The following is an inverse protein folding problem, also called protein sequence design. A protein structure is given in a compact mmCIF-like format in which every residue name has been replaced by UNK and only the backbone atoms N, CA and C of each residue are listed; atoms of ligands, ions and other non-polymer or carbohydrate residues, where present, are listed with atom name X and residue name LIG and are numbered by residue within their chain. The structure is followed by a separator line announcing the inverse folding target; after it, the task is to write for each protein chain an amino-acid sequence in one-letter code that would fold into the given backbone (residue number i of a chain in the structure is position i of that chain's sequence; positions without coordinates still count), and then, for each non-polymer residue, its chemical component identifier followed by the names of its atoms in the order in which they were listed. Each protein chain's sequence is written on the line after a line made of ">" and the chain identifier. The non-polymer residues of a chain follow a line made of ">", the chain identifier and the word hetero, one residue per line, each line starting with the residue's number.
data_IF_936025692474
#
_entry.id   IF_936025692474
#
_cell.length_a   1.000
_cell.length_b   1.000
_cell.length_c   1.000
_cell.angle_alpha   90.00
_cell.angle_beta   90.00
_cell.angle_gamma   90.00
#
_symmetry.space_group_name_H-M   'P 1'
#
loop_
_entity.id
_entity.type
_entity.pdbx_description
1 polymer ?
#
# COMPACT_ATOMS: atom_id res chain seq x y z
N UNK A 1 -25.76 -2.36 4.34
CA UNK A 1 -25.64 -1.03 4.32
C UNK A 1 -26.26 -0.45 5.72
N UNK A 2 -25.35 0.67 6.07
CA UNK A 2 -25.35 0.97 7.21
C UNK A 2 -25.85 2.72 7.13
N UNK A 3 -26.30 3.28 7.81
CA UNK A 3 -27.06 4.81 7.79
C UNK A 3 -26.43 5.32 8.81
N UNK A 4 -26.34 6.47 8.99
CA UNK A 4 -25.41 7.57 10.06
C UNK A 4 -26.50 8.22 10.21
N UNK A 5 -26.69 8.91 11.42
CA UNK A 5 -26.65 10.21 11.50
C UNK A 5 -28.13 10.88 10.93
N UNK A 6 -28.23 12.50 10.78
CA UNK A 6 -29.66 12.94 10.53
C UNK A 6 -30.20 13.19 8.99
N UNK A 7 -28.49 12.87 8.39
CA UNK A 7 -28.53 13.26 7.24
C UNK A 7 -28.38 11.62 6.70
N UNK A 8 -29.48 11.10 5.04
CA UNK A 8 -28.98 10.09 4.74
C UNK A 8 -28.39 9.23 4.33
N UNK A 9 -26.70 9.34 4.76
CA UNK A 9 -25.60 8.56 4.43
C UNK A 9 -25.58 7.04 4.29
N UNK A 10 -25.00 6.46 3.21
CA UNK A 10 -25.03 5.38 3.02
C UNK A 10 -24.03 4.52 2.57
N UNK A 11 -23.53 3.86 3.72
CA UNK A 11 -22.20 3.07 3.88
C UNK A 11 -22.32 1.61 2.92
N UNK A 12 -21.59 1.36 1.49
CA UNK A 12 -21.73 -0.22 0.88
C UNK A 12 -20.85 -0.86 1.59
N UNK A 13 -20.62 -2.49 1.93
CA UNK A 13 -20.27 -2.71 1.98
C UNK A 13 -19.65 -4.10 1.00
N UNK A 14 -19.09 -4.41 -0.14
CA UNK A 14 -18.74 -4.81 -0.97
C UNK A 14 -17.55 -5.51 -1.02
N UNK A 15 -17.53 -6.84 -1.50
CA UNK A 15 -16.15 -7.54 -1.49
C UNK A 15 -15.55 -7.65 -3.53
N UNK A 16 -14.19 -6.84 -3.34
CA UNK A 16 -13.64 -7.21 -4.65
C UNK A 16 -12.45 -7.94 -5.55
N UNK A 17 -12.96 -9.27 -4.97
CA UNK A 17 -12.12 -10.43 -5.15
C UNK A 17 -12.45 -10.97 -6.05
N UNK A 18 -13.11 -10.38 -7.11
CA UNK A 18 -13.49 -10.81 -8.51
C UNK A 18 -14.46 -10.07 -9.39
N UNK A 19 -13.98 -10.12 -10.65
CA UNK A 19 -14.36 -9.01 -11.73
C UNK A 19 -16.09 -9.16 -11.49
N UNK A 20 -17.09 -10.09 -11.00
CA UNK A 20 -18.44 -10.45 -11.23
C UNK A 20 -19.06 -9.42 -9.87
N UNK A 21 -18.25 -9.14 -8.61
CA UNK A 21 -18.09 -8.15 -7.51
C UNK A 21 -17.91 -6.93 -7.93
N UNK A 22 -16.97 -6.60 -8.91
CA UNK A 22 -16.68 -5.11 -9.33
C UNK A 22 -17.41 -4.47 -9.98
N UNK A 23 -18.67 -5.10 -10.33
CA UNK A 23 -20.02 -4.35 -10.97
C UNK A 23 -20.70 -3.17 -10.09
N UNK A 24 -21.05 -4.26 -8.80
CA UNK A 24 -21.81 -3.09 -8.00
C UNK A 24 -20.97 -2.39 -7.43
N UNK A 25 -19.78 -2.16 -7.05
CA UNK A 25 -18.58 -1.14 -6.85
C UNK A 25 -18.45 -0.32 -8.39
N UNK A 26 -18.46 -0.51 -9.33
CA UNK A 26 -17.89 0.30 -10.46
C UNK A 26 -19.37 1.00 -10.82
N UNK A 27 -20.33 0.44 -10.38
CA UNK A 27 -22.05 1.13 -10.85
C UNK A 27 -22.24 2.87 -10.33
N UNK A 28 -21.74 2.88 -9.92
CA UNK A 28 -21.69 4.34 -8.77
C UNK A 28 -20.82 5.28 -8.60
N UNK A 29 -21.54 6.66 -8.48
CA UNK A 29 -20.38 7.50 -7.93
C UNK A 29 -20.40 7.61 -6.50
N UNK A 30 -19.52 7.46 -5.53
CA UNK A 30 -19.39 7.89 -4.23
C UNK A 30 -18.35 9.03 -3.78
N UNK A 31 -18.91 9.73 -2.72
CA UNK A 31 -17.68 10.01 -2.02
C UNK A 31 -16.70 10.16 -1.28
N UNK A 32 -16.78 8.90 -0.85
CA UNK A 32 -15.60 7.93 -0.20
C UNK A 32 -15.65 6.76 -0.81
N UNK A 33 -14.09 6.31 -0.95
CA UNK A 33 -14.33 4.73 -1.04
C UNK A 33 -13.07 4.39 -0.28
N UNK A 34 -13.07 2.99 0.79
CA UNK A 34 -12.40 2.57 0.98
C UNK A 34 -11.91 1.43 0.79
N UNK A 35 -10.34 1.28 0.44
CA UNK A 35 -9.95 0.10 0.04
C UNK A 35 -8.81 -0.39 1.00
N UNK A 36 -9.08 -1.83 1.75
CA UNK A 36 -8.56 -2.27 2.61
C UNK A 36 -7.54 -3.97 1.98
N UNK A 37 -6.66 -3.65 2.45
CA UNK A 37 -5.41 -4.29 1.59
C UNK A 37 -5.21 -4.19 0.21
N UNK A 38 -4.98 -2.85 -0.02
CA UNK A 38 -5.10 -2.04 -1.86
C UNK A 38 -3.72 -3.10 -2.22
N UNK A 39 -2.82 -3.43 -1.49
CA UNK A 39 -1.43 -4.36 -2.45
C UNK A 39 -2.14 -5.46 -3.15
N UNK A 40 -3.17 -5.89 -2.56
CA UNK A 40 -3.43 -7.26 -2.74
C UNK A 40 -4.78 -7.16 -4.06
N UNK A 41 -5.10 -6.08 -4.29
CA UNK A 41 -6.36 -5.34 -5.04
C UNK A 41 -5.96 -5.60 -6.67
N UNK A 42 -6.97 -6.33 -7.78
CA UNK A 42 -6.50 -6.23 -8.90
C UNK A 42 -6.43 -4.71 -9.47
N UNK A 43 -5.16 -4.01 -10.13
CA UNK A 43 -4.77 -2.40 -10.70
C UNK A 43 -5.74 -2.21 -11.53
N UNK A 44 -6.38 -3.14 -11.93
CA UNK A 44 -8.10 -2.50 -13.19
C UNK A 44 -9.03 -2.04 -12.45
N UNK A 45 -9.35 -2.83 -11.45
CA UNK A 45 -9.89 -2.50 -10.42
C UNK A 45 -10.18 -1.03 -9.75
N UNK A 46 -9.05 -1.14 -8.97
CA UNK A 46 -8.11 0.09 -8.38
C UNK A 46 -8.56 1.19 -8.86
N UNK A 47 -7.99 1.34 -10.20
CA UNK A 47 -7.91 2.28 -11.04
C UNK A 47 -9.62 3.06 -11.28
N UNK A 48 -10.08 2.21 -11.86
CA UNK A 48 -11.82 2.06 -12.05
C UNK A 48 -12.19 2.91 -11.45
N UNK A 49 -12.00 2.56 -9.95
CA UNK A 49 -12.42 2.82 -8.57
C UNK A 49 -12.34 4.12 -8.16
N UNK A 50 -10.90 4.53 -8.15
CA UNK A 50 -10.27 5.86 -8.02
C UNK A 50 -11.20 6.81 -8.63
N UNK A 51 -11.71 6.50 -9.99
CA UNK A 51 -12.15 7.64 -11.04
C UNK A 51 -13.83 8.16 -10.56
N UNK A 52 -14.20 7.52 -9.50
CA UNK A 52 -15.96 7.15 -9.38
C UNK A 52 -15.75 7.38 -7.59
N UNK A 53 -15.03 8.07 -7.30
CA UNK A 53 -14.97 8.77 -5.74
C UNK A 53 -14.52 9.89 -5.23
N UNK A 54 -14.56 10.86 -4.59
CA UNK A 54 -14.40 12.11 -4.43
C UNK A 54 -12.88 11.87 -3.43
N UNK A 55 -12.94 10.76 -2.48
CA UNK A 55 -11.72 10.53 -1.46
C UNK A 55 -11.55 8.83 -2.02
N UNK A 56 -10.12 8.71 -2.32
CA UNK A 56 -9.87 7.32 -2.02
C UNK A 56 -9.31 7.11 -0.49
N UNK A 57 -9.79 6.29 0.46
CA UNK A 57 -8.78 5.57 2.09
C UNK A 57 -8.34 4.65 1.13
N UNK A 58 -6.91 4.11 1.70
CA UNK A 58 -6.93 2.56 1.79
C UNK A 58 -5.81 2.61 2.53
N UNK A 59 -5.97 0.98 2.85
CA UNK A 59 -4.88 0.28 3.98
C UNK A 59 -4.12 -0.89 3.23
N UNK A 60 -2.78 -1.05 3.48
CA UNK A 60 -1.24 -2.08 3.10
C UNK A 60 -0.89 -2.55 4.10
N UNK A 61 -0.94 -3.64 3.92
CA UNK A 61 0.73 -4.23 4.59
C UNK A 61 1.65 -4.27 3.28
N UNK A 62 2.64 -3.32 3.75
CA UNK A 62 3.98 -3.70 2.94
C UNK A 62 4.43 -4.96 2.64
N UNK A 63 5.00 -4.83 1.17
CA UNK A 63 4.94 -5.83 0.47
C UNK A 63 5.86 -5.35 -0.90
N UNK A 64 6.22 -6.93 -1.57
CA UNK A 64 7.29 -6.31 -2.89
C UNK A 64 6.82 -4.94 -3.65
N UNK A 65 8.07 -3.51 -2.90
CA UNK A 65 8.11 -2.88 -3.68
C UNK A 65 8.07 -2.31 -5.46
N UNK A 66 7.86 -3.33 -6.30
CA UNK A 66 7.38 -3.35 -7.58
C UNK A 66 5.85 -3.54 -7.92
N UNK A 67 5.54 -3.60 -7.23
CA UNK A 67 3.40 -3.57 -6.98
C UNK A 67 2.97 -2.39 -7.91
N UNK A 68 2.22 -2.87 -8.40
CA UNK A 68 1.98 -0.84 -9.24
C UNK A 68 1.47 -0.02 -8.26
N UNK A 69 0.86 -0.54 -6.72
CA UNK A 69 0.58 0.65 -6.28
C UNK A 69 1.26 1.14 -5.36
N UNK A 70 2.42 0.90 -5.28
CA UNK A 70 3.57 1.93 -4.88
C UNK A 70 3.62 2.76 -5.87
N UNK A 71 3.93 2.54 -7.30
CA UNK A 71 4.46 3.78 -8.16
C UNK A 71 3.48 4.64 -8.62
N UNK A 72 2.10 4.53 -8.60
CA UNK A 72 0.73 4.49 -8.93
C UNK A 72 0.48 5.59 -7.85
N UNK A 73 0.65 5.20 -6.85
CA UNK A 73 0.14 5.94 -5.26
C UNK A 73 0.40 6.25 -4.38
N UNK A 74 1.24 5.24 -3.68
CA UNK A 74 2.12 5.78 -2.38
C UNK A 74 3.21 6.42 -2.73
N UNK A 75 4.27 6.05 -3.84
CA UNK A 75 5.50 6.74 -3.59
C UNK A 75 5.04 8.17 -4.99
N UNK A 76 4.11 8.87 -4.69
CA UNK A 76 3.33 9.89 -5.54
C UNK A 76 2.27 10.87 -3.84
N UNK A 77 2.46 10.09 -2.99
CA UNK A 77 2.04 10.27 -1.58
C UNK A 77 3.16 10.98 -1.09
N UNK A 78 2.61 11.77 0.26
CA UNK A 78 4.07 11.93 1.13
C UNK A 78 3.18 12.62 2.47
N UNK A 79 3.93 11.94 4.04
CA UNK A 79 3.38 12.37 4.68
C UNK A 79 3.19 13.29 5.43
N UNK A 80 2.27 13.88 6.20
CA UNK A 80 2.04 15.26 6.74
C UNK A 80 3.02 15.55 7.72
N UNK A 81 3.34 17.12 7.53
CA UNK A 81 4.91 17.15 8.58
C UNK A 81 4.71 16.50 9.77
N UNK A 82 3.57 16.74 10.16
CA UNK A 82 3.86 16.58 11.91
C UNK A 82 3.90 14.67 12.09
N UNK A 83 3.80 14.30 10.79
CA UNK A 83 3.66 12.55 11.09
C UNK A 83 5.43 12.31 10.33
N UNK A 84 5.86 12.94 9.97
CA UNK A 84 7.44 12.45 8.83
C UNK A 84 8.09 11.99 10.00
N UNK A 85 8.26 11.99 10.86
CA UNK A 85 9.55 11.73 12.06
C UNK A 85 8.45 9.88 12.31
N UNK A 86 7.18 9.30 12.12
CA UNK A 86 6.91 8.47 12.17
C UNK A 86 7.49 7.58 10.85
N UNK A 87 7.59 8.01 10.34
CA UNK A 87 8.28 7.18 8.93
C UNK A 87 9.44 6.80 8.97
N UNK A 88 10.04 5.05 9.13
CA UNK A 88 11.15 5.27 8.51
C UNK A 88 12.26 5.68 7.78
N UNK A 89 13.15 5.98 7.43
CA UNK A 89 14.07 6.50 6.45
C UNK A 89 14.07 5.99 5.11
N UNK A 90 14.26 4.63 5.69
CA UNK A 90 14.58 3.75 4.00
C UNK A 90 12.47 3.86 3.42
N UNK A 91 11.60 4.23 3.74
CA UNK A 91 10.24 4.26 2.77
C UNK A 91 10.20 6.01 2.68
N UNK A 92 10.83 6.79 2.89
CA UNK A 92 10.74 8.41 3.15
C UNK A 92 11.66 8.13 1.97
N UNK A 93 13.03 7.55 1.40
CA UNK A 93 13.80 6.97 0.25
C UNK A 93 13.29 6.09 -0.87
N UNK A 94 12.09 6.17 -0.48
CA UNK A 94 11.68 5.11 -1.75
C UNK A 94 10.50 5.85 -2.32
N UNK A 95 10.17 7.13 -1.74
CA UNK A 95 9.25 7.96 -2.67
C UNK A 95 9.76 9.00 -3.38
N UNK A 96 9.84 8.27 -4.59
CA UNK A 96 10.99 8.67 -5.92
C UNK A 96 10.02 9.65 -7.09
N UNK A 97 8.98 9.59 -6.81
CA UNK A 97 7.93 10.12 -7.65
C UNK A 97 7.64 11.42 -7.36
N UNK A 98 6.88 12.26 -8.06
CA UNK A 98 6.63 13.47 -8.41
C UNK A 98 5.33 13.11 -7.23
N UNK A 99 5.46 14.13 -6.07
CA UNK A 99 3.73 14.89 -5.22
C UNK A 99 2.82 14.87 -5.73
N UNK A 100 1.88 14.09 -5.64
CA UNK A 100 0.37 14.97 -5.94
C UNK A 100 0.05 15.42 -4.74
N UNK A 101 -0.52 16.63 -5.35
CA UNK A 101 -1.14 17.77 -3.69
C UNK A 101 -1.94 17.04 -3.48
N UNK A 102 -2.24 16.93 -2.05
CA UNK A 102 -3.67 16.19 -1.34
C UNK A 102 -3.22 14.98 -1.43
N UNK A 103 -2.28 14.12 -1.43
CA UNK A 103 -2.01 12.78 -1.59
C UNK A 103 -1.29 12.73 -0.27
N UNK A 104 -1.86 11.96 0.68
CA UNK A 104 -0.86 11.49 2.17
C UNK A 104 -1.38 10.62 2.27
N UNK A 105 0.22 9.82 3.11
CA UNK A 105 0.29 8.55 3.88
C UNK A 105 0.32 8.81 5.25
N UNK A 106 0.40 8.12 6.16
CA UNK A 106 0.77 7.60 7.35
C UNK A 106 1.64 6.30 7.70
N UNK A 107 2.10 6.32 7.81
CA UNK A 107 2.76 5.21 8.43
C UNK A 107 2.15 4.30 10.31
N UNK A 108 2.09 2.92 10.58
CA UNK A 108 1.86 2.48 11.27
C UNK A 108 2.63 1.38 11.64
N UNK A 109 3.18 1.22 13.03
CA UNK A 109 3.91 -0.29 13.61
C UNK A 109 3.21 -0.40 14.85
N UNK A 110 3.98 -1.64 15.32
CA UNK A 110 3.00 -1.78 16.94
C UNK A 110 3.52 -0.80 17.63
N UNK A 111 4.23 0.19 17.33
CA UNK A 111 3.94 1.43 18.86
C UNK A 111 2.60 2.00 18.68
N UNK A 112 2.40 2.29 17.31
CA UNK A 112 0.81 2.89 17.87
C UNK A 112 -0.50 2.36 17.94
N UNK A 113 0.10 0.84 18.15
CA UNK A 113 -1.26 -0.28 18.64
C UNK A 113 -1.40 -0.84 20.60
N UNK A 114 -1.87 0.68 21.03
CA UNK A 114 -1.97 1.17 21.89
C UNK A 114 -2.60 -0.82 23.01
N UNK A 115 -3.46 -1.01 22.12
CA UNK A 115 -3.56 -2.55 22.66
C UNK A 115 -2.71 -3.81 22.86
N UNK A 116 -1.99 -3.70 22.20
CA UNK A 116 -0.63 -4.76 22.18
C UNK A 116 0.67 -4.32 23.34
N UNK A 117 0.26 -5.05 23.96
CA UNK A 117 0.86 -5.13 25.36
C UNK A 117 2.60 -5.66 25.04
N UNK A 118 3.89 -4.96 25.88
CA UNK A 118 5.27 -5.64 25.30
C UNK A 118 5.10 -6.81 25.67
N UNK A 119 4.49 -7.79 26.20
CA UNK A 119 5.12 -9.27 26.22
C UNK A 119 4.45 -9.93 24.79
N UNK A 120 3.15 -9.59 24.14
CA UNK A 120 2.31 -9.78 23.28
C UNK A 120 3.07 -9.09 21.61
N UNK A 121 3.64 -8.40 22.06
CA UNK A 121 4.74 -7.88 21.02
C UNK A 121 5.65 -9.08 20.72
N UNK A 122 6.69 -9.08 22.02
CA UNK A 122 7.37 -9.62 22.00
C UNK A 122 7.32 -11.43 21.29
N UNK A 123 5.96 -12.03 22.11
CA UNK A 123 5.61 -13.19 21.49
C UNK A 123 5.27 -12.94 19.78
N UNK A 124 4.68 -11.94 19.58
CA UNK A 124 4.53 -11.85 17.94
C UNK A 124 6.00 -11.88 16.81
N UNK A 125 6.99 -10.99 17.50
CA UNK A 125 8.27 -11.26 17.20
C UNK A 125 9.27 -12.37 16.76
N UNK A 126 9.02 -12.79 18.04
CA UNK A 126 9.64 -13.70 18.42
C UNK A 126 9.20 -15.26 17.23
N UNK A 127 7.88 -15.47 17.43
CA UNK A 127 7.63 -16.05 15.78
C UNK A 127 7.79 -16.08 14.64
N UNK A 128 8.83 -14.64 13.99
CA UNK A 128 8.78 -14.87 13.11
C UNK A 128 10.85 -14.38 12.52
N UNK A 129 11.12 -15.46 11.92
CA UNK A 129 12.55 -15.52 11.64
C UNK A 129 13.49 -13.82 11.29
N UNK A 130 13.86 -13.22 12.26
CA UNK A 130 15.07 -12.42 11.63
C UNK A 130 15.40 -12.46 10.06
N UNK A 131 15.28 -11.10 9.36
CA UNK A 131 15.83 -11.44 7.67
C UNK A 131 15.27 -12.04 6.89
N UNK A 132 14.09 -12.45 7.04
CA UNK A 132 12.87 -12.80 6.35
C UNK A 132 11.68 -11.89 5.41
N UNK A 133 11.60 -11.72 4.27
CA UNK A 133 10.57 -11.30 4.06
C UNK A 133 9.27 -11.05 4.87
N UNK A 134 8.91 -11.75 5.41
CA UNK A 134 7.63 -11.80 6.56
C UNK A 134 7.94 -10.91 7.81
N UNK A 135 9.26 -11.47 8.31
CA UNK A 135 9.94 -9.85 8.96
C UNK A 135 9.73 -8.81 8.78
N UNK A 136 10.50 -8.78 7.60
CA UNK A 136 10.38 -7.06 7.11
C UNK A 136 9.55 -6.50 6.66
N UNK A 137 8.22 -7.58 6.25
CA UNK A 137 7.06 -6.58 5.77
C UNK A 137 5.94 -6.51 6.75
N UNK A 138 5.88 -7.42 7.56
CA UNK A 138 4.90 -7.39 9.62
C UNK A 138 5.29 -7.38 10.23
N UNK A 139 6.88 -7.13 10.92
CA UNK A 139 7.41 -6.60 12.33
C UNK A 139 7.99 -5.17 11.69
N UNK A 140 8.62 -5.06 10.98
CA UNK A 140 9.07 -3.89 10.50
C UNK A 140 8.76 -2.69 9.77
N UNK A 141 7.09 -3.22 8.93
CA UNK A 141 6.59 -2.54 8.13
C UNK A 141 7.47 -1.36 7.19
N UNK A 142 8.51 -2.78 6.30
CA UNK A 142 9.11 -2.06 5.77
C UNK A 142 9.09 -3.24 4.70
N UNK A 143 8.84 -2.02 3.05
CA UNK A 143 9.05 -2.97 1.50
C UNK A 143 9.63 -4.16 1.83
N UNK A 144 9.78 -5.18 1.83
CA UNK A 144 10.45 -6.75 0.99
C UNK A 144 10.00 -6.98 -0.12
N UNK A 145 11.21 -7.85 -0.41
CA UNK A 145 11.24 -8.58 -2.02
C UNK A 145 11.49 -10.24 -1.15
N UNK A 146 10.94 -11.18 -1.68
CA UNK A 146 10.44 -12.84 -1.56
C UNK A 146 12.37 -12.70 -1.00
N UNK A 147 12.63 -13.52 -0.29
CA UNK A 147 13.97 -14.37 0.03
C UNK A 147 14.32 -15.63 -0.89
N UNK A 148 15.06 -15.53 -1.92
CA UNK A 148 15.33 -16.79 -2.37
C UNK A 148 15.77 -16.30 -4.27
N UNK A 149 15.63 -14.91 -4.53
CA UNK A 149 15.78 -14.47 -5.44
C UNK A 149 16.63 -15.01 -6.22
N UNK A 150 17.18 -15.86 -7.39
CA UNK A 150 18.22 -16.04 -8.26
C UNK A 150 19.05 -14.41 -8.20
N UNK A 151 18.99 -13.52 -8.22
CA UNK A 151 19.61 -12.07 -8.36
C UNK A 151 18.86 -11.07 -7.09
N UNK A 152 19.42 -11.36 -5.98
CA UNK A 152 18.60 -10.64 -4.45
C UNK A 152 19.24 -9.46 -5.07
N UNK A 153 20.32 -8.50 -5.63
CA UNK A 153 20.68 -6.97 -5.90
C UNK A 153 20.04 -6.80 -7.11
N UNK A 154 18.57 -7.64 -8.11
CA UNK A 154 18.29 -6.85 -9.26
C UNK A 154 17.54 -5.65 -9.21
N UNK A 155 17.58 -4.54 -9.60
CA UNK A 155 17.27 -3.49 -9.65
C UNK A 155 16.86 -3.12 -10.96
N UNK A 156 15.51 -3.04 -11.30
CA UNK A 156 14.59 -2.77 -12.51
C UNK A 156 15.49 -1.45 -13.21
N UNK A 157 15.36 -0.11 -12.72
CA UNK A 157 15.95 0.92 -12.70
C UNK A 157 17.87 1.00 -13.17
N UNK A 158 18.40 0.27 -12.30
CA UNK A 158 19.69 -0.46 -12.86
C UNK A 158 20.33 -1.09 -13.72
N UNK A 159 19.79 -2.40 -13.66
CA UNK A 159 19.96 -3.32 -14.57
C UNK A 159 18.86 -3.67 -15.77
N UNK A 160 17.91 -2.66 -15.81
CA UNK A 160 17.11 -3.24 -17.69
C UNK A 160 17.89 -1.49 -18.23
N UNK A 161 17.95 -2.41 -19.18
CA UNK A 161 18.06 -1.27 -20.79
C UNK A 161 16.99 -1.00 -21.67
N UNK A 162 16.91 -0.23 -21.97
CA UNK A 162 15.64 -0.23 -23.02
C UNK A 162 16.33 -0.52 -24.28
N UNK A 163 15.13 -0.97 -24.86
CA UNK A 163 15.43 -1.65 -26.13
C UNK A 163 16.58 -0.91 -26.90
N UNK A 164 16.21 0.34 -27.02
CA UNK A 164 16.37 1.35 -27.67
C UNK A 164 18.10 1.78 -27.28
N UNK A 165 18.84 1.34 -26.16
CA UNK A 165 20.42 1.56 -25.71
C UNK A 165 20.88 0.02 -25.97
N UNK A 166 20.68 -0.70 -26.51
CA UNK A 166 21.26 -1.81 -26.95
C UNK A 166 21.97 -1.81 -28.08
N UNK A 167 23.21 -1.21 -28.42
CA UNK A 167 24.27 -1.22 -29.57
C UNK A 167 23.68 -2.63 -30.59
N UNK A 168 23.79 -2.75 -31.91
CA UNK A 168 23.90 -3.32 -32.23
C UNK A 168 25.17 -3.50 -32.70
N UNK A 169 26.09 -4.70 -32.78
CA UNK A 169 27.18 -4.85 -32.75
C UNK A 169 26.78 -4.88 -33.90
#
# INVERSE_FOLDING_TARGET
>A
VFRTGAEDKIIYVLGYDNKARWKKALGGQYGCLYIDEINIADMEYVREAAMRCDYLLATLNPDDPNLPVYSEYINRSRPLPEYVDDAPTELLGMLSEPAKPGWVWWYFSFDHNAALTPEKRQQIISNVPAGTKIYKNKILGLRGRATGLVFSNFDRKRHVISKAAIRKR
#
